data_IF_818035939471
#
_entry.id   IF_818035939471
#
_cell.length_a   1.000
_cell.length_b   1.000
_cell.length_c   1.000
_cell.angle_alpha   90.00
_cell.angle_beta   90.00
_cell.angle_gamma   90.00
#
_symmetry.space_group_name_H-M   'P 1'
#
loop_
_entity.id
_entity.type
_entity.pdbx_description
1 polymer ?
#
# COMPACT_ATOMS: atom_id res chain seq x y z
N UNK A 1 22.62 -17.63 -21.39
CA UNK A 1 21.81 -17.64 -19.58
C UNK A 1 20.48 -17.41 -19.71
N UNK A 2 19.60 -18.41 -19.52
CA UNK A 2 18.28 -18.10 -19.67
C UNK A 2 17.69 -17.21 -18.34
N UNK A 3 16.77 -16.53 -18.74
CA UNK A 3 16.30 -15.46 -17.46
C UNK A 3 15.47 -16.07 -17.05
N UNK A 4 15.83 -16.51 -15.41
CA UNK A 4 14.80 -17.26 -14.61
C UNK A 4 13.74 -16.70 -14.84
N UNK A 5 12.38 -17.14 -14.42
CA UNK A 5 11.06 -16.41 -14.96
C UNK A 5 10.55 -16.25 -13.18
N UNK A 6 10.97 -14.85 -12.97
CA UNK A 6 10.41 -14.05 -11.65
C UNK A 6 8.99 -14.71 -11.00
N UNK A 7 9.09 -14.95 -9.63
CA UNK A 7 7.76 -15.28 -9.32
C UNK A 7 7.11 -14.29 -9.46
N UNK A 8 5.59 -14.33 -8.91
CA UNK A 8 4.14 -13.60 -8.82
C UNK A 8 4.59 -12.70 -7.95
N UNK A 9 5.23 -12.92 -6.62
CA UNK A 9 5.98 -12.23 -5.80
C UNK A 9 7.08 -11.46 -5.88
N UNK A 10 7.77 -11.64 -6.68
CA UNK A 10 8.72 -10.83 -7.11
C UNK A 10 8.50 -9.45 -7.76
N UNK A 11 7.61 -10.28 -9.12
CA UNK A 11 6.94 -9.03 -9.30
C UNK A 11 5.86 -7.82 -8.82
N UNK A 12 5.79 -8.39 -7.49
CA UNK A 12 4.72 -7.12 -7.01
C UNK A 12 5.72 -6.78 -6.01
N UNK A 13 6.81 -7.11 -5.26
CA UNK A 13 7.82 -6.55 -4.76
C UNK A 13 8.17 -5.37 -5.55
N UNK A 14 9.04 -5.56 -6.84
CA UNK A 14 9.65 -4.84 -7.84
C UNK A 14 8.60 -3.49 -8.39
N UNK A 15 7.24 -4.16 -8.56
CA UNK A 15 6.51 -2.76 -8.81
C UNK A 15 6.15 -2.06 -7.66
N UNK A 16 5.93 -2.49 -6.54
CA UNK A 16 5.72 -1.43 -5.39
C UNK A 16 6.69 -0.80 -4.90
N UNK A 17 8.22 -1.49 -4.84
CA UNK A 17 9.54 -0.68 -4.66
C UNK A 17 9.37 0.27 -5.99
N UNK A 18 9.42 0.21 -7.21
CA UNK A 18 9.52 1.02 -7.89
C UNK A 18 8.46 2.09 -8.01
N UNK A 19 7.16 2.34 -7.73
CA UNK A 19 6.20 2.81 -7.21
C UNK A 19 6.85 3.72 -5.87
N UNK A 20 6.87 3.18 -5.12
CA UNK A 20 7.41 3.96 -3.95
C UNK A 20 8.69 4.56 -3.99
N UNK A 21 9.14 4.63 -4.58
CA UNK A 21 10.59 5.26 -5.48
C UNK A 21 10.32 6.56 -5.97
N UNK A 22 9.23 6.35 -6.87
CA UNK A 22 8.52 7.58 -7.96
C UNK A 22 7.64 8.22 -7.46
N UNK A 23 7.22 8.16 -6.00
CA UNK A 23 5.94 8.74 -5.25
C UNK A 23 5.00 9.00 -5.51
N UNK A 24 4.64 7.45 -6.41
CA UNK A 24 3.60 7.04 -6.43
C UNK A 24 2.10 6.83 -5.86
N UNK A 25 3.12 6.34 -4.28
CA UNK A 25 2.29 5.30 -3.53
C UNK A 25 1.83 6.64 -2.63
N UNK A 26 0.93 5.85 -1.77
CA UNK A 26 0.22 7.11 -0.84
C UNK A 26 -0.63 6.24 0.77
N UNK A 27 -0.47 6.28 1.43
CA UNK A 27 -0.74 5.62 2.54
C UNK A 27 -2.31 6.24 3.05
N UNK A 28 -3.22 4.69 2.68
CA UNK A 28 -4.40 5.25 3.04
C UNK A 28 -5.30 4.75 4.64
N UNK A 29 -4.39 3.46 4.59
CA UNK A 29 -4.50 2.96 6.08
C UNK A 29 -3.34 2.45 6.90
N UNK A 30 -2.98 2.55 7.82
CA UNK A 30 -2.02 2.69 8.38
C UNK A 30 -2.58 1.66 10.30
N UNK A 31 -1.74 0.85 10.64
CA UNK A 31 -1.94 -0.02 12.09
C UNK A 31 -1.91 1.34 12.88
N UNK A 32 -2.42 1.41 14.09
CA UNK A 32 -2.23 2.43 15.02
C UNK A 32 -0.54 2.11 15.64
N UNK A 33 0.35 2.92 16.46
CA UNK A 33 1.79 2.55 16.55
C UNK A 33 1.37 1.70 18.03
N UNK A 34 1.71 0.57 17.80
CA UNK A 34 1.29 -0.67 19.29
C UNK A 34 2.03 -1.63 18.78
N UNK A 35 3.23 -2.61 19.13
CA UNK A 35 3.17 -3.82 19.21
C UNK A 35 2.26 -4.37 18.78
N UNK A 36 1.76 -5.11 17.92
CA UNK A 36 0.87 -6.30 17.55
C UNK A 36 1.43 -8.03 17.72
N UNK A 37 0.49 -8.58 18.30
CA UNK A 37 1.27 -10.13 17.87
C UNK A 37 0.88 -10.46 16.98
N UNK A 38 1.28 -11.47 16.00
CA UNK A 38 0.92 -11.43 14.74
C UNK A 38 0.01 -12.75 14.76
N UNK A 39 -1.28 -12.94 14.29
CA UNK A 39 -2.01 -13.67 13.90
C UNK A 39 -2.01 -14.40 12.43
N UNK A 40 -1.52 -15.92 12.47
CA UNK A 40 -0.91 -16.22 10.98
C UNK A 40 -2.48 -17.63 10.74
N UNK A 41 -3.59 -17.23 9.71
CA UNK A 41 -4.07 -17.93 9.52
C UNK A 41 -5.83 -17.33 9.55
N UNK A 42 -6.53 -17.92 8.37
CA UNK A 42 -8.02 -17.55 8.51
C UNK A 42 -8.98 -17.75 10.10
N UNK A 43 -8.67 -18.28 11.11
CA UNK A 43 -9.16 -18.41 12.16
C UNK A 43 -8.56 -17.86 13.31
N UNK A 44 -8.96 -16.21 13.75
CA UNK A 44 -8.49 -15.98 15.19
C UNK A 44 -8.95 -16.83 16.36
N UNK A 45 -7.91 -17.55 16.33
CA UNK A 45 -8.24 -18.16 18.03
C UNK A 45 -7.17 -17.11 18.89
N UNK A 46 -7.90 -16.29 19.42
CA UNK A 46 -7.46 -14.84 19.98
C UNK A 46 -6.87 -15.99 21.69
N UNK A 47 -5.84 -16.28 21.55
CA UNK A 47 -5.27 -16.85 22.96
C UNK A 47 -3.96 -17.80 22.92
N UNK A 48 -2.80 -17.54 21.54
CA UNK A 48 -1.72 -18.23 21.84
C UNK A 48 -0.86 -17.21 21.02
N UNK A 49 0.09 -16.75 22.06
CA UNK A 49 1.28 -16.17 21.55
C UNK A 49 2.50 -17.41 20.54
N UNK A 50 2.43 -16.97 19.74
CA UNK A 50 3.72 -17.87 18.53
C UNK A 50 4.71 -16.72 19.20
N UNK A 51 5.66 -17.27 20.06
CA UNK A 51 6.68 -16.44 21.14
C UNK A 51 7.78 -15.03 20.54
N UNK A 52 7.72 -15.89 18.55
CA UNK A 52 8.93 -14.83 17.99
C UNK A 52 8.39 -14.23 17.43
N UNK A 53 7.38 -14.01 16.56
CA UNK A 53 7.06 -13.10 15.54
C UNK A 53 6.08 -12.31 16.01
N UNK A 54 6.47 -10.49 15.89
CA UNK A 54 5.73 -8.89 16.30
C UNK A 54 5.22 -8.37 15.30
N UNK A 55 4.15 -8.46 14.54
CA UNK A 55 3.93 -7.48 13.70
C UNK A 55 4.26 -5.96 14.28
N UNK A 56 5.42 -5.30 13.29
CA UNK A 56 5.95 -4.25 13.07
C UNK A 56 5.17 -2.93 12.65
N UNK A 57 4.71 -3.15 11.43
CA UNK A 57 3.61 -2.07 10.69
C UNK A 57 2.93 -3.06 9.88
N UNK A 58 1.75 -2.36 10.07
CA UNK A 58 0.71 -2.77 8.87
C UNK A 58 0.31 -1.44 8.23
N UNK A 59 0.82 -1.29 6.66
CA UNK A 59 0.16 0.30 5.85
C UNK A 59 -0.29 -0.62 4.50
N UNK A 60 -1.37 0.25 4.44
CA UNK A 60 -2.02 -0.15 3.08
C UNK A 60 -2.01 1.57 2.07
N UNK A 61 -1.33 0.75 1.15
CA UNK A 61 -0.66 2.20 -0.24
C UNK A 61 -1.25 2.21 -1.41
N UNK A 62 -1.82 3.02 -1.71
CA UNK A 62 -2.78 3.09 -3.12
C UNK A 62 -2.03 3.88 -4.11
N UNK A 63 -1.84 3.57 -5.45
CA UNK A 63 -1.23 4.23 -6.18
C UNK A 63 -2.37 5.78 -6.66
N UNK A 64 -1.42 6.64 -6.37
CA UNK A 64 -1.69 7.74 -7.04
C UNK A 64 -2.40 8.00 -8.89
N UNK A 65 -1.35 7.10 -9.50
CA UNK A 65 -1.72 7.09 -11.22
C UNK A 65 -2.04 5.95 -11.20
N UNK A 66 -2.40 4.76 -10.80
CA UNK A 66 -3.00 3.35 -11.02
C UNK A 66 -4.49 3.46 -9.72
N UNK A 67 -5.56 4.29 -9.62
CA UNK A 67 -6.62 4.84 -8.84
C UNK A 67 -7.21 3.23 -8.26
N UNK A 68 -6.88 2.29 -8.61
CA UNK A 68 -7.43 0.97 -8.52
C UNK A 68 -6.33 0.26 -7.94
N UNK A 69 -5.03 0.59 -8.00
CA UNK A 69 -3.97 -0.22 -7.45
C UNK A 69 -3.69 -0.08 -6.15
N UNK A 70 -3.79 -0.76 -5.30
CA UNK A 70 -3.11 -0.81 -3.91
C UNK A 70 -2.45 -2.34 -3.80
N UNK A 71 -1.58 -1.61 -2.35
CA UNK A 71 -0.96 -2.83 -1.63
C UNK A 71 -1.18 -2.73 -0.46
N UNK A 72 -0.46 -3.48 -0.06
CA UNK A 72 -0.65 -4.13 1.57
C UNK A 72 0.42 -4.35 1.84
N UNK A 73 0.97 -4.08 2.50
CA UNK A 73 2.59 -3.69 3.17
C UNK A 73 2.68 -4.23 4.55
N UNK A 74 2.99 -5.42 5.10
CA UNK A 74 3.64 -5.99 6.17
C UNK A 74 4.53 -6.04 6.66
N UNK A 75 5.38 -5.09 7.45
CA UNK A 75 6.42 -6.27 8.13
C UNK A 75 6.46 -6.75 9.89
N UNK A 76 7.10 -7.68 9.75
CA UNK A 76 7.56 -8.22 10.84
C UNK A 76 8.33 -8.44 11.43
N UNK A 77 8.72 -8.71 12.74
CA UNK A 77 9.90 -8.79 12.76
C UNK A 77 9.84 -10.48 13.36
N UNK A 78 11.02 -11.45 13.15
CA UNK A 78 10.90 -12.93 13.71
C UNK A 78 12.59 -12.89 14.37
N UNK A 79 12.54 -13.18 15.36
CA UNK A 79 13.90 -13.27 16.17
C UNK A 79 14.87 -11.57 15.66
N UNK A 80 15.89 -11.85 15.77
CA UNK A 80 17.18 -10.76 15.37
C UNK A 80 16.76 -10.41 14.07
N UNK A 81 15.74 -10.85 13.05
CA UNK A 81 15.35 -10.53 11.77
C UNK A 81 14.28 -9.85 11.32
N UNK A 82 13.51 -9.22 9.91
CA UNK A 82 12.53 -8.58 10.19
C UNK A 82 11.89 -9.11 8.46
N UNK A 83 10.89 -9.53 8.64
CA UNK A 83 10.05 -9.85 6.68
C UNK A 83 9.53 -9.15 6.25
N UNK A 84 8.87 -8.83 5.25
CA UNK A 84 8.47 -7.87 4.80
C UNK A 84 7.69 -8.93 3.54
N UNK A 85 6.09 -8.41 4.30
CA UNK A 85 5.31 -9.30 2.94
C UNK A 85 4.55 -7.91 2.07
N UNK A 86 4.22 -7.78 0.71
CA UNK A 86 3.59 -7.49 -0.11
C UNK A 86 2.72 -7.80 -0.80
N UNK A 87 1.06 -7.20 -0.82
CA UNK A 87 0.26 -7.66 -1.71
C UNK A 87 -0.25 -6.82 -2.07
N UNK A 88 -0.69 -7.03 -3.89
CA UNK A 88 -1.48 -6.31 -4.70
C UNK A 88 -2.82 -6.70 -4.49
N UNK A 89 -3.50 -5.57 -4.44
CA UNK A 89 -5.15 -5.88 -4.58
C UNK A 89 -5.64 -4.48 -5.39
N UNK A 90 -7.23 -4.84 -5.66
CA UNK A 90 -7.64 -3.45 -6.03
C UNK A 90 -8.60 -2.81 -5.03
N UNK A 91 -8.70 -1.60 -5.13
CA UNK A 91 -9.33 -1.06 -4.44
C UNK A 91 -10.93 -1.15 -3.75
N UNK A 92 -11.79 -1.81 -4.68
CA UNK A 92 -12.64 -2.15 -4.32
C UNK A 92 -13.02 -3.16 -4.09
N UNK A 93 -11.64 -3.72 -3.10
CA UNK A 93 -11.93 -5.14 -2.35
C UNK A 93 -10.94 -4.12 -1.04
N UNK A 94 -11.56 -3.42 -0.96
CA UNK A 94 -10.73 -2.12 0.24
C UNK A 94 -11.97 -3.00 1.47
N UNK A 95 -12.98 -2.68 1.69
CA UNK A 95 -14.02 -3.32 2.57
C UNK A 95 -13.54 -4.42 3.21
N UNK A 96 -13.03 -5.62 2.30
CA UNK A 96 -12.79 -6.94 2.86
C UNK A 96 -11.58 -6.85 3.34
N UNK A 97 -10.36 -5.88 2.48
CA UNK A 97 -9.25 -5.45 3.08
C UNK A 97 -9.41 -5.30 4.90
N UNK A 98 -10.54 -3.80 4.84
CA UNK A 98 -10.26 -3.43 6.42
C UNK A 98 -11.15 -4.02 7.69
N UNK A 99 -12.41 -4.95 6.75
CA UNK A 99 -12.55 -5.82 7.97
C UNK A 99 -12.30 -7.20 8.41
N UNK A 100 -10.92 -7.58 7.63
CA UNK A 100 -10.31 -8.77 8.11
C UNK A 100 -9.25 -7.89 9.19
N UNK A 101 -9.29 -6.94 9.52
CA UNK A 101 -7.72 -5.98 10.00
C UNK A 101 -8.39 -5.14 10.96
N UNK A 102 -9.06 -5.54 12.09
CA UNK A 102 -9.70 -4.02 13.10
C UNK A 102 -8.85 -3.47 13.16
N UNK A 103 -7.97 -3.27 13.08
CA UNK A 103 -6.54 -2.33 13.68
C UNK A 103 -6.00 -1.37 13.17
N UNK A 104 -6.44 -1.37 11.59
CA UNK A 104 -6.25 -0.53 10.45
C UNK A 104 -7.42 0.42 10.61
N UNK A 105 -6.63 1.55 10.62
CA UNK A 105 -7.23 2.97 10.70
C UNK A 105 -6.79 3.92 9.37
N UNK A 106 -8.30 4.11 8.80
CA UNK A 106 -7.83 4.43 7.82
C UNK A 106 -7.41 6.37 7.63
N UNK A 107 -6.75 6.64 7.41
CA UNK A 107 -6.30 7.83 7.29
C UNK A 107 -7.08 8.77 6.13
N UNK A 108 -7.67 9.46 6.74
CA UNK A 108 -8.53 10.24 5.62
C UNK A 108 -7.40 11.44 5.37
N UNK A 109 -7.33 12.38 6.43
CA UNK A 109 -6.32 13.27 6.22
C UNK A 109 -5.19 12.99 4.81
N UNK A 110 -4.56 11.60 4.99
CA UNK A 110 -3.47 11.29 4.00
C UNK A 110 -4.67 11.45 1.90
N UNK A 111 -6.16 10.73 2.22
CA UNK A 111 -6.38 10.23 1.29
C UNK A 111 -7.11 11.75 0.84
N UNK A 112 -7.33 12.39 1.44
CA UNK A 112 -7.93 13.65 0.86
C UNK A 112 -6.72 15.23 0.50
N UNK A 113 -5.75 15.11 1.71
CA UNK A 113 -4.47 15.59 0.67
C UNK A 113 -4.09 15.40 -0.78
N UNK A 114 -4.64 14.30 -0.92
CA UNK A 114 -4.26 13.60 -2.79
C UNK A 114 -5.17 14.01 -3.47
N UNK A 115 -6.42 13.58 -2.97
CA UNK A 115 -7.59 14.27 -4.35
C UNK A 115 -7.26 15.80 -4.37
N UNK A 116 -6.76 16.48 -3.66
CA UNK A 116 -6.29 17.46 -3.37
C UNK A 116 -5.23 17.97 -4.53
N UNK A 117 -4.26 17.49 -4.06
CA UNK A 117 -3.07 17.38 -5.65
C UNK A 117 -3.12 17.24 -6.63
N UNK A 118 -3.97 15.84 -6.56
CA UNK A 118 -4.23 14.97 -8.07
C UNK A 118 -5.47 16.38 -8.75
N UNK A 119 -6.50 16.90 -8.18
CA UNK A 119 -7.00 18.20 -8.46
C UNK A 119 -6.77 19.21 -9.15
N UNK A 120 -5.17 19.75 -8.66
CA UNK A 120 -4.31 20.84 -8.75
C UNK A 120 -3.89 20.42 -10.32
N UNK A 121 -3.12 19.15 -10.10
CA UNK A 121 -2.75 18.76 -11.40
C UNK A 121 -3.34 18.34 -12.62
N UNK A 122 -4.41 17.90 -12.32
CA UNK A 122 -5.16 17.70 -13.65
C UNK A 122 -5.99 19.11 -13.92
N UNK A 123 -6.44 20.22 -13.21
CA UNK A 123 -6.68 21.45 -13.41
C UNK A 123 -5.35 22.08 -14.32
N UNK A 124 -4.07 21.69 -13.84
CA UNK A 124 -3.26 22.85 -14.48
C UNK A 124 -2.60 22.05 -15.69
N UNK A 125 -2.58 20.53 -16.08
CA UNK A 125 -2.81 20.27 -16.91
C UNK A 125 -3.25 20.36 -18.43
N UNK A 126 -4.67 20.47 -17.97
CA UNK A 126 -5.57 20.90 -18.92
C UNK A 126 -5.52 22.36 -19.29
N UNK A 127 -4.66 23.29 -18.14
CA UNK A 127 -4.08 24.65 -18.87
C UNK A 127 -3.15 24.81 -19.73
N UNK A 128 -2.35 24.13 -19.86
CA UNK A 128 -0.75 23.86 -20.45
C UNK A 128 -1.02 23.38 -22.13
N UNK A 129 -2.41 22.53 -22.17
CA UNK A 129 -2.80 21.93 -23.69
C UNK A 129 -3.28 23.18 -24.17
N UNK A 130 -4.09 23.97 -23.63
CA UNK A 130 -5.06 25.22 -24.26
C UNK A 130 -4.19 25.94 -24.77
N UNK A 131 -2.84 26.00 -24.56
CA UNK A 131 -2.10 27.62 -24.73
C UNK A 131 -1.26 26.95 -25.99
N UNK A 132 -1.17 26.08 -26.46
CA UNK A 132 -0.26 25.54 -27.71
C UNK A 132 -1.33 25.94 -29.37
N UNK A 133 -2.44 25.75 -29.31
CA UNK A 133 -3.29 26.33 -29.93
C UNK A 133 -3.46 27.66 -30.72
N UNK A 134 -2.65 28.91 -30.31
CA UNK A 134 -2.45 29.57 -30.75
C UNK A 134 -1.21 30.35 -31.07
N UNK A 135 -0.70 29.99 -31.75
CA UNK A 135 0.51 30.95 -32.50
C UNK A 135 0.84 30.26 -33.80
N UNK A 136 -0.22 31.67 -34.80
CA UNK A 136 -0.33 31.85 -35.77
C UNK A 136 1.12 32.31 -36.04
#
# INVERSE_FOLDING_TARGET
MKEERKSRGDKTNEMFYKRLNDNDLVVIAKSKDGEYKCCYGSNCMCSQMLSDIKLVERVVYRSIRKKRLCFRYIRVEKGEGYGVHIEKFDIRLMDICMSQESDLEFNHAGYDALLRKWKINTVVGKKQSKVKETTN
#
